data_IF_286262172757
#
_entry.id   IF_286262172757
#
_cell.length_a   1.000
_cell.length_b   1.000
_cell.length_c   1.000
_cell.angle_alpha   90.00
_cell.angle_beta   90.00
_cell.angle_gamma   90.00
#
_symmetry.space_group_name_H-M   'P 1'
#
loop_
_entity.id
_entity.type
_entity.pdbx_description
1 polymer ?
#
# COMPACT_ATOMS: atom_id res chain seq x y z
N UNK A 1 27.04 -7.03 16.48
CA UNK A 1 26.35 -7.04 15.30
C UNK A 1 25.64 -5.45 15.22
N UNK A 2 26.34 -4.34 14.80
CA UNK A 2 25.88 -3.17 14.34
C UNK A 2 25.15 -3.27 13.13
N UNK A 3 23.85 -3.78 12.79
CA UNK A 3 23.59 -3.92 11.10
C UNK A 3 23.41 -2.21 10.83
N UNK A 4 24.01 -2.47 9.40
CA UNK A 4 24.12 -1.83 8.47
C UNK A 4 23.03 -0.79 8.79
N UNK A 5 23.61 1.17 8.88
CA UNK A 5 22.45 1.90 9.08
C UNK A 5 21.66 1.80 7.60
N UNK A 6 21.97 1.74 6.26
CA UNK A 6 21.60 1.84 5.19
C UNK A 6 20.41 0.63 5.21
N UNK A 7 20.90 -0.33 5.58
CA UNK A 7 19.87 -1.60 5.75
C UNK A 7 18.33 -1.16 6.36
N UNK A 8 18.97 -1.20 8.05
CA UNK A 8 17.98 -0.86 8.86
C UNK A 8 16.84 0.58 7.94
N UNK A 9 17.47 1.25 7.30
CA UNK A 9 16.60 2.47 6.89
C UNK A 9 15.74 1.97 5.66
N UNK A 10 16.55 0.99 4.67
CA UNK A 10 15.44 -0.22 3.83
C UNK A 10 14.72 -0.54 4.24
N UNK A 11 14.86 -1.32 5.11
CA UNK A 11 13.83 -2.04 6.65
C UNK A 11 12.88 -1.40 6.79
N UNK A 12 12.95 -0.24 7.23
CA UNK A 12 11.90 0.73 7.81
C UNK A 12 10.79 0.90 6.70
N UNK A 13 11.38 1.55 5.84
CA UNK A 13 10.40 2.08 4.74
C UNK A 13 9.51 0.95 4.08
N UNK A 14 10.38 -0.45 3.92
CA UNK A 14 9.39 -1.26 3.63
C UNK A 14 8.41 -1.89 4.37
N UNK A 15 8.98 -2.04 5.07
CA UNK A 15 7.82 -1.88 6.29
C UNK A 15 6.58 -0.82 6.15
N UNK A 16 6.80 0.17 6.04
CA UNK A 16 6.29 1.51 6.12
C UNK A 16 5.04 1.57 5.23
N UNK A 17 5.57 1.09 3.91
CA UNK A 17 5.34 0.85 2.38
C UNK A 17 3.72 -0.73 2.59
N UNK A 18 4.64 -1.45 3.27
CA UNK A 18 3.45 -2.81 3.34
C UNK A 18 1.98 -2.40 4.15
N UNK A 19 2.84 -1.52 5.60
CA UNK A 19 1.33 -1.13 6.61
C UNK A 19 0.30 -0.13 5.38
N UNK A 20 1.01 0.52 4.99
CA UNK A 20 0.38 2.02 4.15
C UNK A 20 -0.54 1.28 3.41
N UNK A 21 0.15 -0.16 2.42
CA UNK A 21 -0.64 -0.21 1.30
C UNK A 21 -1.72 -1.42 1.82
N UNK A 22 -1.72 -1.85 3.13
CA UNK A 22 -2.51 -2.69 3.70
C UNK A 22 -3.42 -2.06 4.35
N UNK A 23 -3.33 -0.63 4.99
CA UNK A 23 -4.62 0.22 5.36
C UNK A 23 -5.42 0.74 4.19
N UNK A 24 -4.54 1.02 2.52
CA UNK A 24 -5.44 1.18 1.76
C UNK A 24 -6.12 0.57 1.43
N UNK A 25 -5.77 -0.86 1.08
CA UNK A 25 -6.50 -2.19 0.82
C UNK A 25 -7.75 -1.95 1.31
N UNK A 26 -7.72 -2.31 2.64
CA UNK A 26 -8.57 -2.16 3.90
C UNK A 26 -9.75 -0.99 3.64
N UNK A 27 -9.06 -0.04 3.28
CA UNK A 27 -9.77 0.86 3.43
C UNK A 27 -10.90 0.97 1.92
N UNK A 28 -10.13 1.01 1.22
CA UNK A 28 -11.36 0.22 -0.67
C UNK A 28 -12.03 -0.93 -0.26
N UNK A 29 -11.54 -2.12 0.35
CA UNK A 29 -12.76 -3.13 0.70
C UNK A 29 -13.78 -2.79 1.27
N UNK A 30 -13.70 -1.61 2.73
CA UNK A 30 -14.24 -0.95 3.12
C UNK A 30 -15.48 -0.18 2.12
N UNK A 31 -14.72 0.99 1.21
CA UNK A 31 -15.39 1.41 0.50
C UNK A 31 -16.54 0.62 -0.63
N UNK A 32 -15.79 -0.66 -1.13
CA UNK A 32 -16.76 -1.56 -2.18
C UNK A 32 -18.10 -2.43 -1.16
N UNK A 33 -17.41 -3.08 -0.10
CA UNK A 33 -18.23 -3.85 0.85
C UNK A 33 -19.22 -2.75 1.22
N UNK A 34 -19.15 -1.42 1.52
CA UNK A 34 -19.99 -0.90 2.75
C UNK A 34 -20.53 -1.55 3.71
N UNK A 35 -22.16 -1.12 4.52
CA UNK A 35 -21.67 -1.79 5.90
C UNK A 35 -22.78 -3.35 6.10
N UNK A 36 -22.28 -3.74 4.60
CA UNK A 36 -23.21 -5.61 4.04
C UNK A 36 -21.74 -6.25 4.13
N UNK A 37 -21.32 -6.89 5.45
CA UNK A 37 -20.58 -8.30 5.53
C UNK A 37 -20.98 -9.46 5.02
N UNK A 38 -21.97 -9.15 3.72
CA UNK A 38 -22.03 -10.61 2.88
C UNK A 38 -21.08 -10.24 1.26
N UNK A 39 -20.82 -9.24 1.18
CA UNK A 39 -20.01 -8.78 0.49
C UNK A 39 -18.33 -8.47 0.46
N UNK A 40 -18.13 -9.32 1.59
CA UNK A 40 -16.77 -9.23 2.10
C UNK A 40 -15.44 -10.19 1.16
N UNK A 41 -16.10 -10.63 0.54
CA UNK A 41 -15.41 -11.23 -1.09
C UNK A 41 -15.79 -10.67 -2.17
N UNK A 42 -14.29 -9.81 -2.40
CA UNK A 42 -13.97 -9.58 -3.70
C UNK A 42 -14.71 -10.42 -4.99
N UNK A 43 -14.54 -11.94 -4.52
CA UNK A 43 -14.91 -12.71 -5.76
C UNK A 43 -16.53 -12.29 -6.50
N UNK A 44 -17.32 -12.30 -5.49
CA UNK A 44 -18.82 -11.79 -5.37
C UNK A 44 -19.10 -10.16 -5.60
N UNK A 45 -18.06 -9.73 -5.91
CA UNK A 45 -18.43 -7.72 -6.08
C UNK A 45 -19.09 -7.74 -6.84
N UNK A 46 -19.91 -6.88 -7.29
CA UNK A 46 -20.79 -6.61 -8.83
C UNK A 46 -19.69 -5.15 -9.11
N UNK A 47 -20.04 -4.88 -10.42
CA UNK A 47 -19.54 -4.26 -11.16
C UNK A 47 -19.58 -2.78 -10.36
N UNK A 48 -20.76 -2.57 -9.83
CA UNK A 48 -20.74 -1.32 -8.78
C UNK A 48 -19.33 -1.00 -8.05
N UNK A 49 -19.50 -2.46 -6.86
CA UNK A 49 -18.45 -2.63 -5.99
C UNK A 49 -17.28 -2.50 -6.45
N UNK A 50 -16.40 -3.01 -7.50
CA UNK A 50 -15.64 -2.62 -7.87
C UNK A 50 -15.02 -1.09 -8.05
N UNK A 51 -16.30 -0.53 -8.94
CA UNK A 51 -15.64 1.27 -8.99
C UNK A 51 -16.08 1.82 -8.10
N UNK A 52 -16.42 1.52 -7.00
CA UNK A 52 -16.68 2.18 -5.47
C UNK A 52 -15.07 2.04 -5.22
N UNK A 53 -14.35 0.63 -5.16
CA UNK A 53 -13.04 0.39 -4.73
C UNK A 53 -12.20 1.24 -5.39
N UNK A 54 -12.50 1.49 -6.63
CA UNK A 54 -11.36 2.17 -7.89
C UNK A 54 -11.45 3.62 -7.01
N UNK A 55 -12.66 4.25 -7.29
CA UNK A 55 -12.98 5.43 -6.92
C UNK A 55 -12.25 5.24 -5.63
N UNK A 56 -12.21 4.92 -4.32
CA UNK A 56 -11.38 4.73 -2.89
C UNK A 56 -10.01 4.88 -3.32
N UNK A 57 -9.73 4.06 -4.06
CA UNK A 57 -7.88 4.01 -3.91
C UNK A 57 -7.56 5.45 -4.77
N UNK A 58 -8.33 5.72 -5.61
CA UNK A 58 -7.63 7.02 -6.86
C UNK A 58 -7.58 8.29 -5.93
N UNK A 59 -8.60 8.00 -4.78
CA UNK A 59 -8.55 9.23 -4.08
C UNK A 59 -8.21 8.93 -2.12
N UNK A 60 -7.32 7.82 -2.39
CA UNK A 60 -6.92 8.30 -1.32
C UNK A 60 -5.30 8.19 -0.80
N UNK A 61 -5.41 9.42 0.17
CA UNK A 61 -3.90 9.93 0.59
C UNK A 61 -2.51 8.86 1.02
N UNK A 62 -3.17 7.75 1.08
CA UNK A 62 -2.32 6.43 1.02
C UNK A 62 -1.37 6.09 -0.17
N UNK A 63 -2.37 6.03 -1.43
CA UNK A 63 -1.78 5.99 -2.89
C UNK A 63 -0.74 6.59 -3.08
N UNK A 64 -0.75 8.32 -2.89
CA UNK A 64 0.38 9.46 -2.96
C UNK A 64 0.84 8.80 -2.46
N UNK A 65 1.35 8.86 -0.83
CA UNK A 65 2.38 8.40 -0.02
C UNK A 65 3.17 6.95 -0.62
N UNK A 66 2.35 5.95 -0.93
CA UNK A 66 3.05 4.66 -1.04
C UNK A 66 4.04 5.00 -2.65
N UNK A 67 3.62 5.78 -3.36
CA UNK A 67 4.27 6.23 -4.50
C UNK A 67 5.23 7.07 -3.96
N UNK A 68 5.67 7.92 -3.23
CA UNK A 68 7.50 8.57 -2.65
C UNK A 68 7.50 7.30 -1.86
N UNK A 69 7.31 6.15 -1.14
CA UNK A 69 8.19 5.28 -0.50
C UNK A 69 9.13 4.36 -1.30
N UNK A 70 7.78 3.87 -2.26
CA UNK A 70 8.17 3.22 -3.53
C UNK A 70 9.74 3.44 -4.12
N UNK A 71 9.61 4.76 -4.17
CA UNK A 71 10.79 5.79 -5.51
C UNK A 71 11.85 5.87 -4.05
N UNK A 72 11.76 5.99 -2.80
CA UNK A 72 12.91 6.26 -1.49
C UNK A 72 13.49 4.70 -1.55
N UNK A 73 12.63 3.67 -1.61
CA UNK A 73 13.12 2.37 -1.49
C UNK A 73 14.19 2.19 -2.76
N UNK A 74 13.48 2.61 -3.81
CA UNK A 74 14.41 2.04 -5.04
C UNK A 74 15.53 2.95 -4.97
N UNK A 75 15.97 4.46 -4.57
CA UNK A 75 16.86 4.64 -4.71
C UNK A 75 17.83 4.31 -3.90
N UNK A 76 17.47 3.98 -2.34
CA UNK A 76 18.47 3.27 -1.29
C UNK A 76 18.99 1.69 -2.17
N UNK A 77 18.10 0.79 -2.81
CA UNK A 77 18.53 -0.23 -3.49
C UNK A 77 19.22 0.06 -4.00
N UNK A 78 19.46 0.95 -5.49
CA UNK A 78 20.36 1.75 -6.47
C UNK A 78 21.93 2.17 -5.92
N UNK A 79 21.80 2.63 -4.66
CA UNK A 79 22.07 2.88 -3.83
C UNK A 79 23.80 2.10 -3.31
N UNK A 80 22.84 0.25 -3.00
CA UNK A 80 23.59 -0.46 -2.43
C UNK A 80 24.00 -1.39 -3.90
N UNK A 81 23.83 -0.99 -4.87
CA UNK A 81 24.14 -2.08 -6.30
C UNK A 81 25.50 -1.09 -6.61
N UNK A 82 25.62 -0.03 -6.29
CA UNK A 82 26.72 0.98 -6.96
C UNK A 82 27.82 1.30 -6.04
N UNK A 83 27.66 0.96 -4.43
CA UNK A 83 28.71 1.56 -3.58
C UNK A 83 29.46 0.34 -2.79
#
# INVERSE_FOLDING_TARGET
MNANPIQQRLSARKQAADRLATDLIMDCERAASGRNSRNSNPAQWSGTDWRKYVHAAAHSPAALHLTALYASIGEIEAGLVHG
#
